data_IF_513014963051
#
_entry.id   IF_513014963051
#
_cell.length_a   1.000
_cell.length_b   1.000
_cell.length_c   1.000
_cell.angle_alpha   90.00
_cell.angle_beta   90.00
_cell.angle_gamma   90.00
#
_symmetry.space_group_name_H-M   'P 1'
#
loop_
_entity.id
_entity.type
_entity.pdbx_description
1 polymer ?
#
# COMPACT_ATOMS: atom_id res chain seq x y z
N UNK A 1 23.49 0.00 29.39
CA UNK A 1 22.03 0.04 28.76
C UNK A 1 21.90 -0.67 27.34
N UNK A 2 21.81 -1.68 27.01
CA UNK A 2 22.72 -2.47 25.68
C UNK A 2 21.28 -1.65 25.01
N UNK A 3 21.82 -1.54 23.57
CA UNK A 3 21.08 -1.39 22.37
C UNK A 3 19.75 -1.69 22.20
N UNK A 4 20.12 -3.47 22.29
CA UNK A 4 19.14 -4.52 22.49
C UNK A 4 17.42 -4.30 22.92
N UNK A 5 17.59 -3.33 23.46
CA UNK A 5 16.23 -3.67 24.70
C UNK A 5 15.14 -2.36 23.92
N UNK A 6 15.37 -1.85 22.91
CA UNK A 6 14.88 -0.62 22.28
C UNK A 6 13.81 -0.64 20.94
N UNK A 7 12.65 -0.80 21.78
CA UNK A 7 11.33 -0.84 21.18
C UNK A 7 11.65 0.13 19.64
N UNK A 8 11.82 1.00 19.81
CA UNK A 8 12.02 2.07 18.73
C UNK A 8 12.03 1.29 17.22
N UNK A 9 12.68 0.41 17.15
CA UNK A 9 13.00 0.05 15.77
C UNK A 9 11.56 -0.78 15.22
N UNK A 10 11.38 -1.70 16.40
CA UNK A 10 9.76 -2.25 16.14
C UNK A 10 8.62 -1.38 15.78
N UNK A 11 8.51 -0.21 16.75
CA UNK A 11 7.22 0.47 16.37
C UNK A 11 7.38 1.56 15.05
N UNK A 12 8.53 1.87 14.98
CA UNK A 12 9.17 2.34 13.65
C UNK A 12 8.58 1.96 12.55
N UNK A 13 8.78 0.23 12.21
CA UNK A 13 8.28 -0.64 11.23
C UNK A 13 7.38 -0.80 10.92
N UNK A 14 6.50 -0.82 12.29
CA UNK A 14 5.15 -0.42 12.17
C UNK A 14 3.78 0.30 11.90
N UNK A 15 4.74 1.42 12.37
CA UNK A 15 4.18 2.75 11.95
C UNK A 15 4.50 3.15 10.61
N UNK A 16 5.26 2.58 9.99
CA UNK A 16 5.89 2.69 8.40
C UNK A 16 5.18 1.50 7.50
N UNK A 17 4.88 0.58 8.36
CA UNK A 17 3.68 -0.29 7.27
C UNK A 17 2.22 0.12 7.40
N UNK A 18 1.91 0.72 8.55
CA UNK A 18 0.64 1.34 8.27
C UNK A 18 0.43 2.96 8.01
N UNK A 19 1.38 3.42 7.54
CA UNK A 19 1.60 4.69 6.79
C UNK A 19 1.53 4.72 5.24
N UNK A 20 2.13 3.58 4.77
CA UNK A 20 2.77 2.65 3.44
C UNK A 20 0.88 2.24 3.21
N UNK A 21 -0.21 1.57 3.76
CA UNK A 21 -1.37 1.33 3.97
C UNK A 21 -2.00 2.17 3.65
N UNK A 22 -1.97 3.39 4.67
CA UNK A 22 -2.62 4.32 4.18
C UNK A 22 -3.07 4.89 3.03
N UNK A 23 -1.20 5.37 2.72
CA UNK A 23 -0.93 5.88 1.04
C UNK A 23 -1.38 4.73 0.42
N UNK A 24 -1.14 3.97 0.32
CA UNK A 24 -2.08 2.88 -0.80
C UNK A 24 -3.49 2.80 -0.81
N UNK A 25 -4.17 2.89 0.22
CA UNK A 25 -5.47 3.35 -0.04
C UNK A 25 -5.82 4.50 -0.67
N UNK A 26 -5.39 5.73 -0.48
CA UNK A 26 -5.50 6.73 -0.84
C UNK A 26 -5.43 7.10 -2.14
N UNK A 27 -4.23 6.41 -2.34
CA UNK A 27 -3.71 6.50 -4.13
C UNK A 27 -5.72 5.52 -4.78
N UNK A 28 -5.63 4.34 -4.21
CA UNK A 28 -6.89 3.42 -4.71
C UNK A 28 -7.92 4.20 -4.47
N UNK A 29 -8.28 5.11 -3.80
CA UNK A 29 -9.52 5.99 -3.83
C UNK A 29 -9.68 7.14 -4.78
N UNK A 30 -8.26 7.60 -4.72
CA UNK A 30 -7.92 8.83 -6.12
C UNK A 30 -8.29 8.11 -7.39
N UNK A 31 -7.57 6.82 -7.93
CA UNK A 31 -7.52 6.39 -8.71
C UNK A 31 -9.01 6.05 -9.53
N UNK A 32 -9.65 5.18 -8.50
CA UNK A 32 -11.52 5.40 -8.80
C UNK A 32 -12.20 6.13 -9.05
N UNK A 33 -12.06 6.98 -8.00
CA UNK A 33 -12.55 8.68 -8.21
C UNK A 33 -12.49 9.33 -9.65
N UNK A 34 -11.12 9.03 -9.87
CA UNK A 34 -10.84 9.21 -11.38
C UNK A 34 -11.89 9.04 -12.32
N UNK A 35 -11.49 7.58 -12.53
CA UNK A 35 -12.38 7.01 -12.99
C UNK A 35 -14.19 6.43 -13.33
N UNK A 36 -14.61 7.03 -12.38
CA UNK A 36 -15.79 7.19 -11.77
C UNK A 36 -16.29 5.84 -11.24
N UNK A 37 -15.19 5.19 -11.07
CA UNK A 37 -15.75 3.95 -10.00
C UNK A 37 -15.59 3.50 -8.49
N UNK A 38 -15.31 5.36 -8.25
CA UNK A 38 -15.73 5.60 -6.74
C UNK A 38 -17.16 6.43 -6.61
N UNK A 39 -17.62 6.76 -7.46
CA UNK A 39 -19.36 7.13 -7.22
C UNK A 39 -20.26 5.97 -7.60
N UNK A 40 -19.89 4.92 -8.00
CA UNK A 40 -20.92 3.87 -8.20
C UNK A 40 -21.07 3.35 -6.42
N UNK A 41 -22.32 2.96 -6.11
CA UNK A 41 -23.03 2.57 -4.49
C UNK A 41 -22.15 2.08 -3.92
N UNK A 42 -20.99 1.19 -4.46
CA UNK A 42 -20.16 -0.17 -3.81
C UNK A 42 -18.69 0.68 -3.71
N UNK A 43 -18.56 1.77 -4.58
CA UNK A 43 -17.32 1.40 -4.93
C UNK A 43 -16.47 2.10 -3.65
N UNK A 44 -16.89 2.92 -3.66
CA UNK A 44 -15.83 3.98 -2.21
C UNK A 44 -16.60 3.65 -0.75
N UNK A 45 -17.45 2.73 -0.96
CA UNK A 45 -18.13 2.19 0.34
C UNK A 45 -17.16 1.12 1.36
N UNK A 46 -17.05 0.04 0.13
CA UNK A 46 -15.95 -0.93 0.41
C UNK A 46 -14.99 -0.66 0.59
N UNK A 47 -14.31 0.09 0.08
CA UNK A 47 -12.73 0.57 -0.21
C UNK A 47 -12.64 1.31 1.68
N UNK A 48 -13.43 2.11 2.21
CA UNK A 48 -13.48 2.48 3.11
C UNK A 48 -13.22 1.37 4.82
N UNK A 49 -14.29 0.62 3.96
CA UNK A 49 -14.36 -0.25 4.82
C UNK A 49 -12.75 -1.59 4.80
N UNK A 50 -12.32 -1.49 4.00
CA UNK A 50 -10.96 -2.12 3.70
C UNK A 50 -10.39 -1.13 4.42
N UNK A 51 -10.45 -0.44 4.90
CA UNK A 51 -9.04 0.90 4.93
C UNK A 51 -8.41 0.14 6.60
N UNK A 52 -9.55 -0.06 7.68
CA UNK A 52 -8.78 -0.34 8.36
C UNK A 52 -7.73 -1.75 8.46
N UNK A 53 -8.63 -2.66 7.45
CA UNK A 53 -8.21 -3.94 7.21
C UNK A 53 -6.29 -3.90 6.15
N UNK A 54 -6.32 -2.59 5.93
CA UNK A 54 -5.32 -2.53 4.80
C UNK A 54 -4.25 -2.00 5.71
N UNK A 55 -4.37 -0.99 6.88
CA UNK A 55 -3.49 -0.18 7.22
C UNK A 55 -2.98 -1.35 8.50
N UNK A 56 -4.02 -2.30 8.80
CA UNK A 56 -3.31 -3.31 9.99
C UNK A 56 -2.46 -4.50 9.19
N UNK A 57 -2.78 -4.90 8.35
CA UNK A 57 -2.54 -5.70 7.08
C UNK A 57 -0.37 -4.85 7.02
N UNK A 58 -0.69 -3.80 6.65
CA UNK A 58 0.65 -2.94 6.50
C UNK A 58 1.22 -2.94 7.48
N UNK A 59 0.89 -2.41 8.87
CA UNK A 59 1.94 -2.46 10.23
C UNK A 59 2.02 -3.86 10.52
N UNK A 60 1.33 -5.11 10.40
CA UNK A 60 1.60 -6.55 10.41
C UNK A 60 2.71 -7.22 9.52
N UNK A 61 2.42 -6.75 8.51
CA UNK A 61 3.85 -6.87 7.03
C UNK A 61 5.50 -6.01 7.64
N UNK A 62 5.06 -4.84 7.72
CA UNK A 62 5.75 -4.26 8.54
C UNK A 62 6.98 -4.71 9.79
N UNK A 63 6.19 -5.52 10.56
CA UNK A 63 6.16 -5.48 11.63
C UNK A 63 7.09 -7.68 11.51
N UNK A 64 6.54 -8.24 10.47
CA UNK A 64 6.62 -9.41 10.06
C UNK A 64 8.12 -9.25 8.88
N UNK A 65 7.97 -8.36 8.58
CA UNK A 65 9.43 -7.95 7.02
C UNK A 65 10.59 -7.55 8.18
N UNK A 66 10.49 -6.90 8.96
CA UNK A 66 11.75 -6.44 9.85
C UNK A 66 12.09 -7.33 11.12
N UNK A 67 10.64 -8.79 11.19
CA UNK A 67 11.46 -9.87 12.29
C UNK A 67 12.25 -10.95 11.43
N UNK A 68 11.89 -10.99 9.83
CA UNK A 68 12.22 -12.06 9.14
C UNK A 68 13.55 -11.36 8.96
N UNK A 69 13.77 -9.87 8.58
CA UNK A 69 15.30 -9.57 7.97
C UNK A 69 16.46 -9.47 9.10
N UNK A 70 15.87 -9.43 10.12
CA UNK A 70 16.58 -9.69 11.79
C UNK A 70 16.97 -11.22 11.71
N UNK A 71 16.06 -11.92 11.27
CA UNK A 71 17.16 -12.96 11.86
C UNK A 71 17.49 -13.65 10.40
N UNK A 72 17.49 -12.89 9.23
CA UNK A 72 18.26 -13.48 7.90
C UNK A 72 19.99 -12.55 8.48
N UNK A 73 19.86 -11.47 8.87
CA UNK A 73 21.37 -10.59 8.64
C UNK A 73 21.32 -10.36 10.16
N UNK A 74 22.88 -9.98 10.63
CA UNK A 74 23.10 -9.62 12.00
C UNK A 74 22.94 -8.00 11.83
N UNK A 75 22.47 -7.11 10.82
CA UNK A 75 22.57 -5.71 10.74
C UNK A 75 21.17 -4.87 10.45
N UNK A 76 20.77 -4.15 11.18
CA UNK A 76 19.58 -3.28 10.93
C UNK A 76 18.94 -2.63 9.45
N UNK A 77 20.09 -2.98 8.57
CA UNK A 77 20.00 -2.42 6.91
C UNK A 77 19.23 -3.46 6.20
N UNK A 78 19.52 -4.76 6.11
CA UNK A 78 18.72 -5.62 5.61
C UNK A 78 17.27 -5.87 6.17
N UNK A 79 16.60 -5.66 7.45
CA UNK A 79 15.23 -5.83 8.01
C UNK A 79 14.39 -4.31 7.37
N UNK A 80 15.10 -3.06 7.32
CA UNK A 80 14.78 -2.13 7.19
C UNK A 80 14.26 -2.25 5.50
N UNK A 81 15.23 -2.34 4.68
CA UNK A 81 15.05 -2.85 3.10
C UNK A 81 14.10 -3.76 3.05
N UNK A 82 13.83 -4.68 3.83
CA UNK A 82 13.27 -5.70 3.75
C UNK A 82 11.26 -4.86 4.01
N UNK A 83 11.22 -4.45 4.64
CA UNK A 83 10.27 -3.74 5.28
C UNK A 83 9.79 -2.73 3.84
N UNK A 84 10.55 -1.88 3.88
CA UNK A 84 10.42 -0.70 2.32
C UNK A 84 10.07 -1.76 1.18
N UNK A 85 10.80 -2.82 0.91
CA UNK A 85 10.24 -3.72 -0.67
C UNK A 85 8.92 -4.18 -0.23
N UNK A 86 8.81 -4.99 0.92
CA UNK A 86 7.32 -5.42 0.85
C UNK A 86 5.99 -4.61 1.10
N UNK A 87 6.58 -3.61 2.16
CA UNK A 87 5.83 -2.55 2.09
C UNK A 87 4.93 -1.74 0.48
N UNK A 88 6.47 -1.19 -0.04
CA UNK A 88 5.94 -0.92 -1.43
C UNK A 88 5.28 -2.51 -2.20
N UNK A 89 5.87 -3.18 -2.22
CA UNK A 89 5.32 -4.03 -3.22
C UNK A 89 4.09 -4.97 -3.01
N UNK A 90 3.32 -4.72 -1.93
CA UNK A 90 1.62 -5.17 -1.46
C UNK A 90 1.18 -3.85 -1.60
N UNK A 91 1.73 -2.72 -1.59
CA UNK A 91 1.09 -1.15 -2.21
C UNK A 91 0.79 -1.67 -3.40
N UNK A 92 1.41 -1.88 -4.04
CA UNK A 92 1.34 -1.66 -6.03
C UNK A 92 0.69 -2.79 -6.01
N UNK A 93 0.86 -3.61 -5.65
CA UNK A 93 0.20 -5.23 -5.78
C UNK A 93 -1.54 -5.11 -5.44
N UNK A 94 -1.87 -4.62 -4.56
CA UNK A 94 -2.94 -3.77 -3.67
C UNK A 94 -4.15 -2.51 -4.82
N UNK A 95 -2.92 -1.44 -5.40
CA UNK A 95 -3.28 -0.70 -6.31
C UNK A 95 -3.59 -1.25 -7.55
N UNK A 96 -3.00 -2.36 -8.42
CA UNK A 96 -3.05 -2.61 -9.48
C UNK A 96 -4.34 -3.66 -9.36
N UNK A 97 -4.59 -4.03 -8.13
CA UNK A 97 -5.76 -5.17 -7.82
C UNK A 97 -7.43 -4.68 -8.26
N UNK A 98 -7.36 -3.37 -6.83
CA UNK A 98 -8.40 -2.70 -6.91
C UNK A 98 -8.37 -1.44 -7.06
N UNK A 99 -7.07 -0.30 -7.73
CA UNK A 99 -6.66 0.65 -8.19
C UNK A 99 -7.65 1.26 -9.58
N UNK A 100 -7.80 0.46 -10.26
CA UNK A 100 -7.96 0.33 -11.93
C UNK A 100 -8.67 -0.76 -12.85
N UNK A 101 -9.75 -0.54 -12.57
CA UNK A 101 -10.64 -1.37 -13.07
C UNK A 101 -10.90 -0.90 -14.64
N UNK A 102 -10.54 -1.35 -15.58
CA UNK A 102 -10.78 -1.26 -16.88
C UNK A 102 -11.87 -2.13 -17.11
N UNK A 103 -12.94 -1.75 -17.81
CA UNK A 103 -14.15 -2.45 -18.13
C UNK A 103 -15.21 -2.76 -17.02
N UNK A 104 -15.21 -1.91 -15.80
CA UNK A 104 -15.95 -2.15 -14.74
C UNK A 104 -17.43 -1.56 -15.35
N UNK A 105 -18.38 -2.08 -14.77
CA UNK A 105 -20.15 -1.44 -14.64
C UNK A 105 -19.76 -0.28 -14.48
N UNK A 106 -20.14 0.52 -15.37
CA UNK A 106 -20.16 1.97 -14.97
C UNK A 106 -19.01 3.03 -15.37
N UNK A 107 -17.91 2.17 -16.22
CA UNK A 107 -16.49 2.91 -16.57
C UNK A 107 -17.69 4.31 -17.58
N UNK A 108 -16.73 5.56 -17.24
CA UNK A 108 -17.18 6.53 -18.26
C UNK A 108 -16.26 6.55 -19.17
N UNK A 109 -15.19 5.52 -19.45
CA UNK A 109 -14.28 6.05 -20.65
C UNK A 109 -13.05 6.57 -20.20
N UNK A 110 -13.18 7.15 -19.27
CA UNK A 110 -12.08 7.93 -18.79
C UNK A 110 -11.13 7.18 -17.93
N UNK A 111 -10.92 6.19 -17.91
CA UNK A 111 -9.86 5.13 -17.60
C UNK A 111 -8.89 4.47 -19.04
N UNK A 112 -7.75 4.80 -19.32
CA UNK A 112 -7.00 4.41 -19.93
C UNK A 112 -6.68 3.12 -19.95
N UNK A 113 -6.56 2.44 -21.24
CA UNK A 113 -6.64 0.67 -21.14
C UNK A 113 -4.84 0.27 -20.23
N UNK A 114 -4.40 1.54 -19.94
CA UNK A 114 -2.84 1.44 -19.20
C UNK A 114 -3.84 1.43 -17.91
N UNK A 115 -4.77 1.34 -17.16
CA UNK A 115 -5.27 1.68 -15.82
C UNK A 115 -4.23 2.71 -15.01
N UNK A 116 -3.80 3.37 -15.46
CA UNK A 116 -2.87 4.49 -15.15
C UNK A 116 -3.75 6.21 -15.04
N UNK A 117 -4.17 6.46 -13.48
CA UNK A 117 -4.68 8.41 -13.93
C UNK A 117 -3.23 8.95 -14.30
N UNK A 118 -3.99 10.40 -15.06
CA UNK A 118 -3.57 11.19 -16.15
C UNK A 118 -2.09 11.94 -15.39
N UNK A 119 -2.10 12.08 -14.04
CA UNK A 119 -1.26 12.69 -12.91
C UNK A 119 -0.65 11.68 -12.37
N UNK A 120 -0.38 10.77 -12.36
CA UNK A 120 0.61 9.76 -12.43
C UNK A 120 1.59 9.92 -12.72
N UNK A 121 2.64 9.83 -11.99
CA UNK A 121 4.24 10.31 -12.33
C UNK A 121 4.19 9.36 -13.76
N UNK A 122 5.18 9.68 -14.81
CA UNK A 122 5.96 9.49 -16.03
C UNK A 122 6.92 8.60 -15.54
N UNK A 123 7.50 8.31 -14.80
CA UNK A 123 8.95 7.72 -14.18
C UNK A 123 8.43 6.47 -13.53
N UNK A 124 6.84 6.20 -13.09
CA UNK A 124 6.58 5.01 -12.47
C UNK A 124 5.88 4.37 -13.50
N UNK A 125 6.09 2.86 -13.55
CA UNK A 125 6.38 1.85 -14.17
C UNK A 125 4.25 2.11 -14.77
N UNK A 126 3.94 1.79 -15.45
CA UNK A 126 2.65 1.49 -16.10
C UNK A 126 2.12 0.14 -15.29
#
# INVERSE_FOLDING_TARGET
MNENDSCLPWAASALFGALMGGATWSLTVWARAYCDAGYDAGGRFELNFLLPVIVVAGAAAGLASWSIGRRLAGGVWLPALSVVAVTIGLGWWFFAARGTLADYPGDSGLCPASNIPPQWPNWLPA
#
